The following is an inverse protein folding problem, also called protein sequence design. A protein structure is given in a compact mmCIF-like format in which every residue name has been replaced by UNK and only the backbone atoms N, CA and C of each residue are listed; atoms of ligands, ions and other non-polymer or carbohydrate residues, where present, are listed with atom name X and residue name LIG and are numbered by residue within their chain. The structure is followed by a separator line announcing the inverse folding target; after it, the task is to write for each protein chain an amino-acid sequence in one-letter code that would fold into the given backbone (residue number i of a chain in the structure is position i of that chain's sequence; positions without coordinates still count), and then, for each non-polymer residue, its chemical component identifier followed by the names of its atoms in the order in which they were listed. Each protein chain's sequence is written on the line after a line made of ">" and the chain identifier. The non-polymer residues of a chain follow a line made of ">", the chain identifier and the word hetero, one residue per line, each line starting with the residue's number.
data_IF_229552501240
#
_entry.id   IF_229552501240
#
_cell.length_a   1.000
_cell.length_b   1.000
_cell.length_c   1.000
_cell.angle_alpha   90.00
_cell.angle_beta   90.00
_cell.angle_gamma   90.00
#
_symmetry.space_group_name_H-M   'P 1'
#
loop_
_entity.id
_entity.type
_entity.pdbx_description
1 polymer ?
#
# COMPACT_ATOMS: atom_id res chain seq x y z
N UNK A 1 -50.09 23.59 -6.26
CA UNK A 1 -48.40 24.16 -6.77
C UNK A 1 -47.47 24.04 -5.99
N UNK A 2 -46.21 24.00 -5.59
CA UNK A 2 -45.56 22.74 -6.25
C UNK A 2 -44.35 22.26 -6.19
N UNK A 3 -44.06 20.59 -6.29
CA UNK A 3 -43.51 19.95 -6.59
C UNK A 3 -42.36 19.25 -4.97
N UNK A 4 -42.31 17.72 -5.32
CA UNK A 4 -41.78 16.83 -4.30
C UNK A 4 -40.45 16.38 -4.73
N UNK A 5 -39.64 16.59 -3.86
CA UNK A 5 -38.69 15.20 -3.71
C UNK A 5 -37.32 15.35 -4.74
N UNK A 6 -36.20 16.07 -3.81
CA UNK A 6 -35.08 15.01 -4.31
C UNK A 6 -34.46 14.29 -3.04
N UNK A 7 -34.51 12.80 -3.86
CA UNK A 7 -34.21 11.78 -2.43
C UNK A 7 -32.86 11.60 -2.70
N UNK A 8 -31.73 11.54 -1.29
CA UNK A 8 -30.41 11.24 -1.40
C UNK A 8 -30.63 10.24 -2.16
N UNK A 9 -29.89 9.94 -3.39
CA UNK A 9 -29.39 8.96 -4.08
C UNK A 9 -28.22 8.09 -3.15
N UNK A 10 -28.81 6.73 -2.66
CA UNK A 10 -27.69 5.73 -2.32
C UNK A 10 -27.73 5.28 -3.47
N UNK A 11 -26.09 5.49 -3.56
CA UNK A 11 -25.21 4.69 -4.69
C UNK A 11 -25.12 3.42 -4.00
N UNK A 12 -25.74 2.34 -4.85
CA UNK A 12 -25.81 0.61 -4.55
C UNK A 12 -24.26 0.87 -4.87
N UNK A 13 -23.53 0.57 -3.96
CA UNK A 13 -22.39 -0.16 -4.27
C UNK A 13 -22.68 -1.95 -4.31
N UNK A 14 -22.89 -2.35 -5.19
CA UNK A 14 -23.15 -3.72 -5.84
C UNK A 14 -22.26 -4.35 -4.59
N UNK A 15 -22.54 -5.34 -3.71
CA UNK A 15 -21.75 -5.98 -3.52
C UNK A 15 -20.75 -6.99 -4.19
N UNK A 16 -19.85 -6.83 -3.79
CA UNK A 16 -18.68 -7.96 -4.60
C UNK A 16 -18.63 -8.95 -3.86
N UNK A 17 -18.89 -9.95 -4.29
CA UNK A 17 -19.29 -11.51 -4.25
C UNK A 17 -17.81 -12.02 -3.64
N UNK A 18 -17.60 -12.03 -2.42
CA UNK A 18 -16.79 -12.60 -1.37
C UNK A 18 -16.44 -14.43 -2.24
N UNK A 19 -15.63 -14.07 -3.49
CA UNK A 19 -15.22 -15.46 -4.02
C UNK A 19 -14.25 -16.31 -2.93
N UNK A 20 -14.60 -17.01 -2.69
CA UNK A 20 -13.88 -18.09 -1.63
C UNK A 20 -12.31 -18.33 -2.40
N UNK A 21 -11.31 -17.78 -1.45
CA UNK A 21 -10.11 -17.68 -2.14
C UNK A 21 -9.21 -19.08 -1.95
N UNK A 22 -9.33 -19.95 -3.06
CA UNK A 22 -8.86 -20.82 -2.83
C UNK A 22 -7.17 -20.88 -2.49
N UNK A 23 -6.92 -21.93 -1.43
CA UNK A 23 -5.28 -21.57 -0.84
C UNK A 23 -4.47 -22.22 -2.50
N UNK A 24 -4.54 -21.05 -3.50
CA UNK A 24 -3.29 -21.12 -4.58
C UNK A 24 -2.45 -20.57 -4.48
N UNK A 25 -1.04 -21.45 -4.60
CA UNK A 25 0.43 -21.30 -5.36
C UNK A 25 0.03 -20.46 -6.67
N UNK A 26 0.06 -19.50 -6.79
CA UNK A 26 0.54 -18.94 -7.91
C UNK A 26 1.49 -19.67 -8.57
N UNK A 27 1.08 -19.80 -9.52
CA UNK A 27 2.29 -20.27 -11.19
C UNK A 27 3.06 -18.75 -11.21
N UNK A 28 4.38 -18.93 -10.74
CA UNK A 28 5.05 -17.52 -11.59
C UNK A 28 5.05 -17.71 -12.73
N UNK A 29 5.03 -16.80 -13.58
CA UNK A 29 5.65 -16.96 -14.77
C UNK A 29 6.37 -16.29 -15.25
N UNK A 30 7.15 -17.11 -15.96
CA UNK A 30 9.09 -16.47 -16.32
C UNK A 30 8.88 -14.82 -16.05
N UNK A 31 8.09 -14.22 -17.09
CA UNK A 31 8.60 -12.82 -17.02
C UNK A 31 7.93 -11.68 -16.05
N UNK A 32 7.98 -11.36 -15.81
CA UNK A 32 7.72 -10.63 -14.52
C UNK A 32 8.51 -9.69 -13.96
N UNK A 33 7.92 -8.42 -13.95
CA UNK A 33 8.50 -6.90 -13.54
C UNK A 33 8.79 -6.99 -11.88
N UNK A 34 10.02 -6.75 -11.46
CA UNK A 34 10.12 -6.69 -10.00
C UNK A 34 10.60 -5.39 -9.87
N UNK A 35 10.02 -5.34 -8.62
CA UNK A 35 10.75 -3.98 -7.62
C UNK A 35 10.35 -3.72 -6.22
N UNK A 36 11.60 -3.20 -5.22
CA UNK A 36 11.64 -3.15 -4.15
C UNK A 36 10.97 -1.98 -3.84
N UNK A 37 10.21 -1.90 -2.29
CA UNK A 37 9.50 -0.77 -1.55
C UNK A 37 10.15 -0.60 -0.32
N UNK A 38 10.01 0.37 0.52
CA UNK A 38 11.09 0.72 1.61
C UNK A 38 10.70 1.18 2.48
N UNK A 39 10.10 0.94 3.76
CA UNK A 39 9.30 1.96 4.64
C UNK A 39 10.24 1.59 5.97
N UNK A 40 10.62 2.66 7.24
CA UNK A 40 11.52 2.20 8.16
C UNK A 40 12.10 0.99 8.27
N UNK A 41 11.74 0.03 9.26
CA UNK A 41 12.59 -1.36 8.58
C UNK A 41 11.47 -2.19 7.42
N UNK A 42 10.68 -2.08 6.90
CA UNK A 42 9.92 -2.69 6.12
C UNK A 42 10.47 -2.74 4.84
N UNK A 43 10.87 -4.03 4.42
CA UNK A 43 10.78 -4.30 2.88
C UNK A 43 9.91 -4.86 2.50
N UNK A 44 9.20 -4.72 1.05
CA UNK A 44 8.27 -5.69 0.06
C UNK A 44 9.70 -5.58 -1.10
N UNK A 45 9.72 -6.86 -1.34
CA UNK A 45 10.19 -7.38 -2.86
C UNK A 45 8.52 -7.25 -4.03
N UNK A 46 8.37 -6.72 -4.94
CA UNK A 46 6.77 -7.09 -5.45
C UNK A 46 7.53 -7.32 -6.65
N UNK A 47 6.70 -8.47 -7.08
CA UNK A 47 6.78 -8.74 -8.38
C UNK A 47 5.64 -8.98 -9.39
N UNK A 48 5.03 -8.23 -10.50
CA UNK A 48 3.96 -7.55 -10.97
C UNK A 48 4.24 -8.61 -12.15
N UNK A 49 2.95 -8.96 -13.25
CA UNK A 49 2.68 -9.31 -14.40
C UNK A 49 1.46 -8.97 -14.78
N UNK A 50 0.73 -8.69 -16.04
CA UNK A 50 -0.44 -8.38 -16.28
C UNK A 50 -1.85 -10.37 -16.21
N UNK A 51 -2.78 -9.51 -15.32
CA UNK A 51 -3.86 -10.57 -14.92
C UNK A 51 -4.63 -9.91 -13.97
N UNK A 52 -6.06 -10.81 -13.93
CA UNK A 52 -7.14 -10.00 -13.05
C UNK A 52 -7.27 -10.81 -12.08
N UNK A 53 -6.13 -11.42 -11.03
CA UNK A 53 -6.09 -12.38 -10.02
C UNK A 53 -5.87 -11.32 -8.61
N UNK A 54 -6.27 -11.75 -7.64
CA UNK A 54 -5.95 -10.60 -6.10
C UNK A 54 -4.78 -11.03 -6.17
N UNK A 55 -3.68 -9.87 -5.67
CA UNK A 55 -2.53 -9.46 -5.12
C UNK A 55 -2.22 -10.61 -4.01
N UNK A 56 -0.96 -11.67 -3.65
CA UNK A 56 -0.84 -12.19 -2.98
C UNK A 56 0.62 -11.51 -2.22
N UNK A 57 0.11 -11.99 -0.71
CA UNK A 57 1.28 -10.95 0.11
C UNK A 57 1.40 -12.22 1.09
N UNK A 58 2.84 -12.73 1.10
CA UNK A 58 3.65 -13.94 1.80
C UNK A 58 2.54 -15.23 1.59
N UNK A 59 2.27 -15.53 0.89
CA UNK A 59 1.63 -16.89 0.35
C UNK A 59 0.09 -16.42 0.86
N UNK A 60 -0.92 -15.54 1.17
CA UNK A 60 -2.14 -15.23 1.56
C UNK A 60 -2.86 -14.09 0.93
N UNK A 61 -4.03 -13.93 0.30
CA UNK A 61 -4.71 -12.58 -0.12
C UNK A 61 -4.46 -11.29 0.15
N UNK A 62 -4.51 -10.41 0.04
CA UNK A 62 -4.33 -9.22 0.07
C UNK A 62 -5.33 -8.71 1.18
N UNK A 63 -6.34 -8.94 0.36
CA UNK A 63 -7.56 -9.05 1.82
C UNK A 63 -7.73 -9.46 3.44
N UNK A 64 -6.72 -11.02 3.08
CA UNK A 64 -6.29 -11.67 4.42
C UNK A 64 -5.78 -11.13 5.13
N UNK A 65 -4.51 -10.53 4.31
CA UNK A 65 -3.20 -9.79 5.19
C UNK A 65 -3.32 -8.68 5.64
N UNK A 66 -4.01 -7.67 5.17
CA UNK A 66 -3.94 -6.29 5.65
C UNK A 66 -5.41 -6.47 5.79
N UNK A 67 -5.90 -6.32 7.47
CA UNK A 67 -7.14 -6.34 7.75
C UNK A 67 -7.58 -4.22 8.24
N UNK A 68 -9.08 -4.31 7.61
CA UNK A 68 -9.29 -2.99 7.70
C UNK A 68 -9.53 -2.18 6.45
N UNK A 69 -10.47 -1.09 6.32
CA UNK A 69 -10.49 -0.39 5.33
C UNK A 69 -9.62 0.60 4.88
N UNK A 70 -8.71 1.25 5.60
CA UNK A 70 -7.16 2.21 5.65
C UNK A 70 -6.14 1.52 4.99
N UNK A 71 -5.87 0.19 5.52
CA UNK A 71 -5.02 -0.12 5.23
C UNK A 71 -5.39 -0.30 3.25
N UNK A 72 -6.84 -0.66 3.15
CA UNK A 72 -7.69 -1.27 1.78
C UNK A 72 -7.05 -0.36 0.58
N UNK A 73 -7.51 0.97 1.04
CA UNK A 73 -7.03 2.00 0.31
C UNK A 73 -5.79 2.17 0.23
N UNK A 74 -4.61 2.27 1.10
CA UNK A 74 -3.53 2.88 0.80
C UNK A 74 -3.05 1.67 0.14
N UNK A 75 -3.34 0.36 0.02
CA UNK A 75 -2.61 -0.52 -1.38
C UNK A 75 -3.18 -0.46 -2.59
N UNK A 76 -4.45 0.45 -2.97
CA UNK A 76 -5.23 0.08 -3.77
C UNK A 76 -5.22 1.36 -4.52
N UNK A 77 -4.34 2.69 -4.02
CA UNK A 77 -3.49 4.06 -4.16
C UNK A 77 -3.01 4.33 -5.55
N UNK A 78 -2.02 3.06 -5.87
CA UNK A 78 -1.10 3.48 -6.98
C UNK A 78 -2.19 3.31 -8.05
N UNK A 79 -3.10 1.51 -8.17
CA UNK A 79 -3.62 1.58 -8.91
C UNK A 79 -5.14 2.12 -9.32
N UNK A 80 -5.23 3.34 -8.41
CA UNK A 80 -6.93 3.90 -8.87
C UNK A 80 -6.08 5.23 -9.93
N UNK A 81 -4.73 5.45 -9.36
CA UNK A 81 -4.22 6.70 -10.00
C UNK A 81 -4.00 6.50 -11.06
N UNK A 82 -3.25 5.07 -11.63
CA UNK A 82 -3.01 4.89 -13.10
C UNK A 82 -3.91 3.76 -13.61
N UNK A 83 -4.87 3.98 -13.27
CA UNK A 83 -6.83 3.48 -13.39
C UNK A 83 -6.04 2.46 -13.85
N UNK A 84 -5.37 1.60 -13.46
CA UNK A 84 -5.06 -0.17 -13.82
C UNK A 84 -5.33 -0.98 -13.11
N UNK A 85 -6.65 -1.07 -12.25
CA UNK A 85 -7.51 -1.18 -11.53
C UNK A 85 -8.32 -3.01 -11.95
N UNK A 86 -7.32 -3.65 -11.24
CA UNK A 86 -7.51 -5.53 -11.60
C UNK A 86 -6.99 -5.57 -12.85
N UNK A 87 -5.79 -4.73 -13.57
CA UNK A 87 -4.94 -5.41 -14.40
C UNK A 87 -3.93 -6.26 -14.61
N UNK A 88 -3.62 -6.14 -13.39
CA UNK A 88 -2.12 -6.56 -13.01
C UNK A 88 -2.38 -7.67 -11.61
N UNK A 89 -1.56 -8.88 -11.70
CA UNK A 89 -1.59 -9.57 -10.37
C UNK A 89 0.28 -9.52 -10.20
N UNK A 90 -0.15 -10.63 -8.90
CA UNK A 90 1.80 -10.29 -8.37
C UNK A 90 1.67 -11.15 -7.32
N UNK A 91 2.93 -11.57 -6.93
CA UNK A 91 3.51 -12.02 -5.33
C UNK A 91 4.25 -11.16 -4.88
N UNK A 92 4.06 -10.70 -3.79
CA UNK A 92 4.73 -9.48 -2.88
C UNK A 92 5.24 -10.27 -1.61
N UNK A 93 6.70 -10.05 -1.22
CA UNK A 93 6.89 -10.72 -0.03
C UNK A 93 7.82 -9.47 0.41
N UNK A 94 7.10 -9.55 1.96
CA UNK A 94 7.24 -8.44 3.50
C UNK A 94 7.66 -8.73 4.30
N UNK A 95 8.39 -8.21 4.82
CA UNK A 95 9.14 -8.22 5.84
C UNK A 95 9.35 -7.25 7.01
N UNK A 96 9.44 -7.29 8.41
CA UNK A 96 10.18 -6.10 9.15
C UNK A 96 9.60 -5.42 10.12
N UNK A 97 9.30 -4.62 9.78
CA UNK A 97 7.81 -3.35 10.95
C UNK A 97 6.29 -3.72 11.02
N UNK A 98 5.79 -3.23 11.48
CA UNK A 98 4.35 -3.44 11.89
C UNK A 98 3.37 -3.54 10.39
N UNK A 99 2.14 -3.74 10.16
CA UNK A 99 1.47 -3.65 8.87
C UNK A 99 1.17 -2.24 8.14
N UNK A 100 1.01 -1.29 8.67
CA UNK A 100 1.08 -0.02 8.29
C UNK A 100 2.07 0.34 7.29
N UNK A 101 3.36 0.26 8.15
CA UNK A 101 4.72 0.36 7.48
C UNK A 101 5.12 -0.49 6.27
N UNK A 102 4.39 -1.62 7.03
CA UNK A 102 3.88 -2.83 5.55
C UNK A 102 3.85 -2.32 4.01
N UNK A 103 2.86 -2.29 4.50
CA UNK A 103 1.59 -1.67 3.52
C UNK A 103 2.12 -0.66 2.59
N UNK A 104 2.77 0.71 3.10
CA UNK A 104 3.76 1.32 2.43
C UNK A 104 4.42 1.24 1.80
N UNK A 105 5.19 0.53 2.36
CA UNK A 105 6.73 -0.11 1.59
C UNK A 105 6.20 -0.95 0.56
N UNK A 106 5.22 -1.63 0.14
CA UNK A 106 4.24 -2.64 -0.79
C UNK A 106 3.78 -1.36 -1.86
N UNK A 107 3.22 -0.61 -1.42
CA UNK A 107 2.72 0.76 -2.23
C UNK A 107 4.02 1.39 -2.39
N UNK A 108 4.98 1.87 -2.57
CA UNK A 108 6.03 2.37 -2.80
C UNK A 108 7.07 1.13 -3.99
N UNK A 109 6.98 -0.13 -3.60
CA UNK A 109 7.49 -1.43 -4.15
C UNK A 109 6.48 -1.26 -5.66
N UNK A 110 5.29 -1.20 -5.23
CA UNK A 110 3.84 -1.61 -6.79
C UNK A 110 4.17 -0.22 -7.25
N UNK A 111 4.45 0.58 -7.41
CA UNK A 111 4.14 2.49 -8.01
C UNK A 111 5.89 2.30 -8.92
N UNK A 112 6.67 1.50 -8.55
CA UNK A 112 8.47 1.34 -8.94
C UNK A 112 8.15 0.25 -10.12
N UNK A 113 7.17 -0.75 -10.15
CA UNK A 113 7.15 -1.79 -10.50
C UNK A 113 6.34 -1.13 -11.99
N UNK A 114 5.25 -0.19 -11.76
CA UNK A 114 4.19 0.47 -12.77
C UNK A 114 5.32 1.29 -13.71
N UNK A 115 6.20 2.01 -12.98
CA UNK A 115 6.75 2.56 -13.94
C UNK A 115 7.67 1.86 -15.11
N UNK A 116 8.25 0.56 -14.65
CA UNK A 116 8.92 -0.33 -15.21
C UNK A 116 8.30 -0.99 -16.59
N UNK A 117 6.45 -0.60 -16.03
CA UNK A 117 5.87 -1.17 -17.44
C UNK A 117 5.85 0.13 -18.51
N UNK A 118 5.13 1.23 -18.00
CA UNK A 118 5.16 2.36 -19.10
C UNK A 118 5.71 3.51 -18.20
N UNK A 119 6.75 4.13 -18.17
CA UNK A 119 7.41 5.05 -17.62
C UNK A 119 6.74 6.00 -18.23
N UNK A 120 6.79 6.60 -19.43
CA UNK A 120 5.97 7.58 -19.96
C UNK A 120 4.87 8.29 -19.24
N UNK A 121 3.74 7.28 -19.51
CA UNK A 121 2.69 7.62 -18.71
C UNK A 121 2.19 7.69 -17.25
N UNK A 122 3.07 7.04 -16.25
CA UNK A 122 3.03 7.12 -14.67
C UNK A 122 3.98 7.46 -14.33
N UNK A 123 4.78 8.03 -14.56
CA UNK A 123 6.06 8.25 -13.53
C UNK A 123 5.37 10.40 -13.40
N UNK A 124 4.63 10.70 -14.08
CA UNK A 124 4.26 12.25 -13.70
C UNK A 124 2.66 11.94 -12.81
N UNK A 125 2.19 11.01 -12.75
CA UNK A 125 1.00 10.97 -12.12
C UNK A 125 1.61 10.59 -10.95
N UNK A 126 2.36 9.19 -10.29
CA UNK A 126 2.97 8.86 -9.41
C UNK A 126 4.03 9.77 -8.55
N UNK A 127 4.65 10.67 -9.39
CA UNK A 127 5.47 11.42 -8.69
C UNK A 127 4.45 12.74 -8.17
N UNK A 128 3.82 13.55 -8.76
CA UNK A 128 2.36 14.10 -8.08
C UNK A 128 1.77 14.02 -6.81
N UNK A 129 1.51 12.26 -6.78
CA UNK A 129 0.93 12.02 -5.71
C UNK A 129 2.19 11.63 -4.83
N UNK A 130 3.22 11.66 -4.61
CA UNK A 130 4.28 11.58 -3.76
C UNK A 130 4.77 10.23 -3.61
N UNK A 131 4.18 9.18 -4.92
CA UNK A 131 4.71 7.46 -4.47
C UNK A 131 5.95 6.60 -4.47
N UNK A 132 6.33 7.61 -5.10
CA UNK A 132 7.89 7.54 -6.04
C UNK A 132 9.27 7.67 -4.63
N UNK A 133 8.56 9.11 -4.04
CA UNK A 133 10.26 9.10 -2.68
C UNK A 133 9.39 8.61 -1.91
N UNK A 134 10.93 7.69 -0.77
CA UNK A 134 10.66 6.77 -0.17
C UNK A 134 10.40 7.92 0.85
N UNK A 135 9.26 7.47 2.04
CA UNK A 135 9.09 8.26 3.39
C UNK A 135 10.51 8.20 4.60
N UNK A 136 11.83 9.13 4.53
CA UNK A 136 12.73 8.76 5.18
C UNK A 136 12.86 8.91 6.47
N UNK A 137 11.55 9.27 6.75
CA UNK A 137 10.98 9.22 8.78
C UNK A 137 11.44 8.36 9.49
N UNK A 138 12.44 7.33 9.97
CA UNK A 138 13.07 7.29 11.28
C UNK A 138 12.29 7.14 12.55
N UNK A 139 12.37 6.30 13.78
CA UNK A 139 12.09 6.56 14.81
C UNK A 139 13.36 6.99 15.28
N UNK A 140 13.54 8.63 15.92
CA UNK A 140 14.82 9.06 16.58
C UNK A 140 15.38 8.40 17.55
N UNK A 141 16.53 7.73 18.14
CA UNK A 141 16.92 6.81 19.45
C UNK A 141 17.08 7.95 20.49
N UNK A 142 16.75 7.41 21.69
CA UNK A 142 16.71 8.05 22.91
C UNK A 142 18.24 8.26 23.41
N UNK A 143 17.99 9.66 23.64
CA UNK A 143 19.35 10.24 24.25
C UNK A 143 19.60 10.01 25.59
N UNK A 144 21.08 9.80 26.44
CA UNK A 144 21.37 10.24 27.75
C UNK A 144 20.76 11.45 28.24
N UNK A 145 20.37 11.11 29.54
CA UNK A 145 19.93 12.34 30.15
C UNK A 145 18.39 13.38 29.90
N UNK A 146 18.09 12.14 28.80
CA UNK A 146 16.36 12.32 28.41
C UNK A 146 15.20 11.92 29.26
N UNK A 147 14.40 12.36 29.23
CA UNK A 147 13.02 11.97 29.82
C UNK A 147 12.11 10.63 29.61
N UNK A 148 13.12 10.14 28.96
CA UNK A 148 12.53 8.52 28.38
C UNK A 148 12.33 8.39 26.60
N UNK A 149 12.01 9.48 26.34
CA UNK A 149 12.02 9.59 24.54
C UNK A 149 12.94 10.31 24.24
N UNK A 150 12.60 10.36 22.76
CA UNK A 150 14.01 11.26 21.82
C UNK A 150 14.12 12.60 22.08
N UNK A 151 13.13 13.32 22.83
CA UNK A 151 12.82 14.36 22.74
C UNK A 151 12.21 15.24 24.15
N UNK A 152 11.50 13.82 24.78
CA UNK A 152 11.86 14.25 25.84
C UNK A 152 12.65 15.04 27.07
N UNK A 153 12.26 16.18 27.89
CA UNK A 153 13.55 16.11 28.74
C UNK A 153 12.52 15.84 29.72
N UNK A 154 13.58 16.21 31.10
CA UNK A 154 13.18 15.62 32.28
C UNK A 154 12.72 16.78 32.80
N UNK A 155 11.61 16.92 33.57
CA UNK A 155 10.66 17.90 34.31
C UNK A 155 12.41 18.49 35.52
N UNK A 156 12.51 19.92 35.14
CA UNK A 156 13.50 20.25 36.38
C UNK A 156 12.91 21.29 36.74
N UNK A 157 13.03 21.03 38.48
CA UNK A 157 12.99 22.14 39.80
C UNK A 157 13.53 23.34 39.08
N UNK A 158 12.75 24.62 38.61
CA UNK A 158 13.01 25.48 38.73
C UNK A 158 13.31 26.42 40.06
N UNK A 159 14.52 26.25 40.97
CA UNK A 159 14.56 26.79 41.97
C UNK A 159 15.35 28.12 42.50
#
# INVERSE_FOLDING_TARGET
>A
MAQKLTKKSKIAVKPVKTVPVKKGVLAMPKDYISAVGRRKTAVARVRLWPGKQELVVNGKPVSGYFKGETLKKIYQLPFAITETLGQYTGSVKVAGSGMMSQADAMVHGIARALIKIDADKYKALLRAKGLLTRDPRMKETRKAGQGGRARAKKQSPKR
#
